data_IF_772643257467
#
_entry.id   IF_772643257467
#
_cell.length_a   1.000
_cell.length_b   1.000
_cell.length_c   1.000
_cell.angle_alpha   90.00
_cell.angle_beta   90.00
_cell.angle_gamma   90.00
#
_symmetry.space_group_name_H-M   'P 1'
#
loop_
_entity.id
_entity.type
_entity.pdbx_description
1 polymer ?
#
# COMPACT_ATOMS: atom_id res chain seq x y z
N UNK A 1 11.77 15.96 -17.02
CA UNK A 1 12.74 15.41 -15.84
C UNK A 1 12.62 16.86 -14.84
N UNK A 2 12.60 16.61 -13.93
CA UNK A 2 12.82 17.31 -12.63
C UNK A 2 13.93 17.00 -11.59
N UNK A 3 15.03 16.53 -11.31
CA UNK A 3 15.84 16.51 -10.42
C UNK A 3 16.19 17.49 -9.19
N UNK A 4 15.59 16.72 -8.25
CA UNK A 4 15.33 17.45 -6.76
C UNK A 4 16.31 16.67 -5.77
N UNK A 5 17.52 17.58 -5.59
CA UNK A 5 18.58 16.72 -4.60
C UNK A 5 18.76 17.85 -3.34
N UNK A 6 18.05 17.32 -2.28
CA UNK A 6 17.81 18.12 -0.92
C UNK A 6 18.18 17.17 0.48
N UNK A 7 19.58 17.95 0.94
CA UNK A 7 20.34 17.48 2.16
C UNK A 7 19.98 18.76 3.15
N UNK A 8 20.09 18.37 4.65
CA UNK A 8 19.93 19.09 5.70
C UNK A 8 18.87 20.54 5.33
N UNK A 9 17.82 20.26 5.19
CA UNK A 9 16.44 21.27 4.91
C UNK A 9 15.41 20.26 5.69
N UNK A 10 14.70 21.99 5.89
CA UNK A 10 13.62 21.35 7.14
C UNK A 10 12.13 20.92 6.14
N UNK A 11 12.20 21.62 4.60
CA UNK A 11 10.89 20.86 3.25
C UNK A 11 11.44 20.90 2.59
N UNK A 12 11.01 20.07 1.60
CA UNK A 12 10.99 20.10 0.17
C UNK A 12 9.90 19.88 -0.14
N UNK A 13 9.17 21.31 -1.43
CA UNK A 13 7.89 21.24 -2.00
C UNK A 13 7.96 21.08 -3.62
N UNK A 14 7.43 20.00 -4.02
CA UNK A 14 8.01 19.72 -5.43
C UNK A 14 6.57 19.82 -6.33
N UNK A 15 6.02 20.99 -7.24
CA UNK A 15 4.62 21.05 -7.76
C UNK A 15 4.92 20.97 -9.49
N UNK A 16 4.42 20.13 -10.08
CA UNK A 16 4.32 20.06 -11.35
C UNK A 16 2.69 20.12 -11.74
N UNK A 17 2.59 20.29 -13.18
CA UNK A 17 1.57 20.15 -13.92
C UNK A 17 1.58 20.49 -15.45
N UNK A 18 1.49 19.39 -16.46
CA UNK A 18 1.42 19.71 -17.86
C UNK A 18 2.54 19.15 -17.91
N UNK A 19 3.07 18.16 -17.48
CA UNK A 19 4.74 17.31 -17.84
C UNK A 19 4.82 16.41 -18.08
N UNK A 20 5.08 15.89 -19.63
CA UNK A 20 5.23 14.96 -20.21
C UNK A 20 6.04 13.78 -19.38
N UNK A 21 7.37 13.48 -19.19
CA UNK A 21 7.91 12.90 -18.51
C UNK A 21 8.72 13.40 -17.50
N UNK A 22 8.24 13.54 -16.06
CA UNK A 22 8.78 13.88 -14.46
C UNK A 22 9.24 12.26 -13.84
N UNK A 23 11.09 12.29 -13.96
CA UNK A 23 11.82 11.88 -13.11
C UNK A 23 11.35 12.74 -11.89
N UNK A 24 10.94 12.41 -10.24
CA UNK A 24 10.95 13.52 -9.27
C UNK A 24 12.11 12.54 -8.28
N UNK A 25 13.23 12.64 -8.43
CA UNK A 25 13.77 12.13 -7.65
C UNK A 25 14.22 13.18 -7.00
N UNK A 26 14.02 12.75 -5.49
CA UNK A 26 14.10 13.65 -3.93
C UNK A 26 14.88 13.12 -3.48
N UNK A 27 16.30 12.68 -3.32
CA UNK A 27 17.50 12.56 -2.45
C UNK A 27 17.60 13.49 -1.22
N UNK A 28 16.65 13.36 -0.29
CA UNK A 28 16.22 13.81 1.02
C UNK A 28 17.16 13.10 2.54
N UNK A 29 18.47 13.67 2.67
CA UNK A 29 19.08 13.00 4.16
C UNK A 29 18.87 13.89 4.99
N UNK A 30 18.31 14.12 6.02
CA UNK A 30 18.04 14.72 8.02
C UNK A 30 17.10 16.16 6.65
N UNK A 31 15.79 15.57 6.35
CA UNK A 31 14.62 16.23 5.84
C UNK A 31 13.31 16.41 6.90
N UNK A 32 13.10 17.35 7.05
CA UNK A 32 11.64 17.40 8.14
C UNK A 32 10.82 16.57 7.15
N UNK A 33 10.10 17.34 5.68
CA UNK A 33 8.56 17.06 5.55
C UNK A 33 9.17 17.13 3.68
N UNK A 34 8.39 15.84 3.09
CA UNK A 34 8.46 16.08 1.43
C UNK A 34 7.05 15.90 0.94
N UNK A 35 6.67 17.00 0.13
CA UNK A 35 5.57 16.87 -0.58
C UNK A 35 5.67 17.27 -1.95
N UNK A 36 4.93 16.23 -2.42
CA UNK A 36 5.44 15.99 -4.29
C UNK A 36 3.74 15.82 -4.51
N UNK A 37 3.40 17.06 -5.63
CA UNK A 37 2.27 17.66 -5.83
C UNK A 37 2.13 17.12 -7.88
N UNK A 38 1.83 15.96 -8.47
CA UNK A 38 1.57 16.12 -9.81
C UNK A 38 0.42 16.09 -10.33
N UNK A 39 -0.03 16.84 -11.41
CA UNK A 39 -0.90 16.64 -12.69
C UNK A 39 -0.82 16.70 -13.68
N UNK A 40 -1.29 15.42 -14.31
CA UNK A 40 -1.15 15.33 -15.99
C UNK A 40 -0.08 15.24 -15.96
N UNK A 41 0.63 13.96 -15.64
CA UNK A 41 2.38 13.59 -16.24
C UNK A 41 1.87 12.57 -16.67
N UNK A 42 3.50 12.26 -17.43
CA UNK A 42 3.32 10.69 -17.85
C UNK A 42 3.63 9.45 -16.90
N UNK A 43 4.28 10.11 -15.67
CA UNK A 43 4.99 9.39 -14.84
C UNK A 43 5.64 10.28 -13.97
N UNK A 44 5.67 9.66 -12.42
CA UNK A 44 6.21 10.08 -11.33
C UNK A 44 6.95 9.15 -10.62
N UNK A 45 8.12 9.20 -10.41
CA UNK A 45 9.16 8.49 -9.55
C UNK A 45 9.67 9.14 -8.13
N UNK A 46 9.42 9.04 -7.13
CA UNK A 46 9.67 9.96 -5.92
C UNK A 46 10.77 8.66 -5.33
N UNK A 47 12.22 9.32 -4.60
CA UNK A 47 12.97 7.83 -4.15
C UNK A 47 13.60 8.96 -2.65
N UNK A 48 13.31 8.18 -1.30
CA UNK A 48 13.28 8.95 -0.28
C UNK A 48 14.59 8.02 0.77
N UNK A 49 15.56 8.77 0.96
CA UNK A 49 16.15 7.82 1.93
C UNK A 49 16.70 8.54 3.18
N UNK A 50 16.60 7.87 4.73
CA UNK A 50 17.00 8.59 5.66
C UNK A 50 16.65 10.25 5.94
N UNK A 51 14.75 10.29 5.76
CA UNK A 51 14.43 11.37 6.01
C UNK A 51 13.91 11.12 7.48
N UNK A 52 14.07 12.35 8.56
CA UNK A 52 14.19 12.41 9.84
C UNK A 52 13.20 12.48 10.56
N UNK A 53 11.47 12.89 9.57
CA UNK A 53 10.57 13.54 10.20
C UNK A 53 9.21 12.94 9.52
N UNK A 54 8.36 12.46 9.90
CA UNK A 54 6.92 12.76 10.21
C UNK A 54 5.71 12.57 8.83
N UNK A 55 6.17 13.29 7.83
CA UNK A 55 5.16 12.55 6.56
C UNK A 55 6.05 12.93 5.29
N UNK A 56 6.01 11.99 4.25
CA UNK A 56 5.61 11.97 2.93
C UNK A 56 4.50 11.72 2.37
N UNK A 57 4.36 13.22 1.18
CA UNK A 57 2.96 13.20 0.73
C UNK A 57 3.21 12.98 -0.84
N UNK A 58 2.58 11.94 -1.31
CA UNK A 58 2.78 12.12 -2.64
C UNK A 58 1.25 12.29 -2.92
N UNK A 59 1.09 13.43 -4.15
CA UNK A 59 -0.51 13.24 -4.46
C UNK A 59 -0.35 13.39 -6.34
N UNK A 60 -1.14 12.72 -6.56
CA UNK A 60 -1.03 12.32 -8.54
C UNK A 60 -2.36 11.95 -9.11
N UNK A 61 -2.45 13.21 -9.80
CA UNK A 61 -4.06 13.11 -10.54
C UNK A 61 -3.50 12.81 -12.25
N UNK A 62 -4.25 11.66 -12.41
CA UNK A 62 -4.20 11.19 -14.47
C UNK A 62 -2.70 11.45 -14.79
N UNK A 63 -2.28 10.41 -14.29
CA UNK A 63 -0.88 9.88 -14.70
C UNK A 63 -0.75 8.49 -15.04
N UNK A 64 0.25 8.34 -16.27
CA UNK A 64 0.55 6.62 -16.07
C UNK A 64 0.43 6.05 -15.61
N UNK A 65 1.77 6.56 -14.45
CA UNK A 65 2.79 5.43 -13.60
C UNK A 65 3.27 6.65 -12.10
N UNK A 66 2.78 5.74 -11.40
CA UNK A 66 3.69 6.20 -9.79
C UNK A 66 4.50 5.32 -9.05
N UNK A 67 5.41 5.56 -9.12
CA UNK A 67 6.64 4.88 -8.13
C UNK A 67 7.43 5.76 -6.80
N UNK A 68 6.77 5.22 -5.67
CA UNK A 68 7.30 5.61 -4.75
C UNK A 68 8.26 4.59 -3.94
N UNK A 69 9.48 5.29 -3.72
CA UNK A 69 10.24 4.20 -2.46
C UNK A 69 10.87 5.13 -1.81
N UNK A 70 10.83 4.64 -0.37
CA UNK A 70 10.95 5.23 0.60
C UNK A 70 11.68 4.39 1.59
N UNK A 71 13.01 4.58 2.27
CA UNK A 71 13.83 3.71 3.25
C UNK A 71 13.62 4.77 4.18
N UNK A 72 13.97 3.98 5.25
CA UNK A 72 14.22 4.77 6.58
C UNK A 72 13.57 6.10 6.88
N UNK A 73 12.28 6.14 6.76
CA UNK A 73 10.59 7.37 7.18
C UNK A 73 10.26 7.03 7.81
N UNK A 74 9.39 7.84 8.79
CA UNK A 74 8.85 7.36 9.54
C UNK A 74 7.32 7.12 9.27
N UNK A 75 6.77 7.98 8.06
CA UNK A 75 5.07 7.74 7.50
C UNK A 75 5.51 8.36 6.41
N UNK A 76 4.60 7.43 5.43
CA UNK A 76 4.29 7.57 3.87
C UNK A 76 3.18 7.85 3.94
N UNK A 77 2.56 8.64 3.12
CA UNK A 77 1.45 8.82 2.29
C UNK A 77 1.70 8.86 1.13
N UNK A 78 0.91 8.08 0.17
CA UNK A 78 0.65 7.91 -1.39
C UNK A 78 -1.01 8.20 -1.60
N UNK A 79 -1.56 9.31 -2.28
CA UNK A 79 -2.64 9.48 -2.77
C UNK A 79 -2.58 10.03 -4.30
N UNK A 80 -3.00 9.08 -5.10
CA UNK A 80 -3.72 8.73 -6.66
C UNK A 80 -4.87 8.79 -6.83
N UNK A 81 -5.07 9.29 -8.00
CA UNK A 81 -6.64 9.01 -8.57
C UNK A 81 -6.57 9.23 -10.21
N UNK A 82 -7.18 8.55 -10.68
CA UNK A 82 -7.19 8.14 -12.37
C UNK A 82 -5.85 8.35 -12.99
N UNK A 83 -5.08 7.13 -12.58
CA UNK A 83 -3.67 6.80 -12.62
C UNK A 83 -3.38 5.27 -13.09
N UNK A 84 -2.92 4.41 -14.42
CA UNK A 84 -2.93 3.61 -14.78
C UNK A 84 -2.39 2.39 -13.51
N UNK A 85 -1.15 3.00 -13.20
CA UNK A 85 -0.44 1.99 -12.57
C UNK A 85 0.29 2.68 -11.03
N UNK A 86 0.31 1.99 -9.70
CA UNK A 86 0.59 2.49 -8.77
C UNK A 86 1.90 1.41 -8.06
N UNK A 87 2.96 1.68 -8.01
CA UNK A 87 3.72 1.12 -7.41
C UNK A 87 4.32 1.91 -6.29
N UNK A 88 4.31 1.37 -5.46
CA UNK A 88 4.46 1.83 -3.52
C UNK A 88 5.61 1.02 -3.03
N UNK A 89 6.60 1.17 -2.44
CA UNK A 89 7.48 0.10 -2.69
C UNK A 89 8.43 0.91 -1.08
N UNK A 90 8.10 0.34 0.14
CA UNK A 90 8.70 0.61 1.49
C UNK A 90 10.00 -0.20 2.03
N UNK A 91 10.98 0.15 1.93
CA UNK A 91 11.89 -0.92 3.00
C UNK A 91 12.76 0.35 3.95
N UNK A 92 12.73 -0.47 5.24
CA UNK A 92 12.84 0.16 6.39
C UNK A 92 13.26 -1.09 7.54
N UNK A 93 13.86 0.00 8.81
CA UNK A 93 14.22 -0.93 9.92
C UNK A 93 13.44 0.05 10.73
N UNK A 94 12.51 1.26 10.66
CA UNK A 94 11.40 1.85 11.48
C UNK A 94 11.00 2.38 10.73
N UNK A 95 9.58 2.26 9.75
CA UNK A 95 8.15 3.06 9.45
C UNK A 95 7.35 2.42 10.15
N UNK A 96 6.50 3.94 10.80
CA UNK A 96 5.72 3.55 11.72
C UNK A 96 4.27 3.65 11.04
N UNK A 97 4.04 4.21 9.93
CA UNK A 97 3.33 3.95 9.04
C UNK A 97 3.00 3.85 7.59
N UNK A 98 2.37 3.08 6.74
CA UNK A 98 2.04 3.50 5.42
C UNK A 98 1.00 3.43 5.13
N UNK A 99 0.30 4.57 4.46
CA UNK A 99 -1.19 5.03 3.75
C UNK A 99 -1.15 5.14 2.60
N UNK A 100 -1.65 3.96 1.82
CA UNK A 100 -1.96 3.87 0.23
C UNK A 100 -3.25 4.58 0.23
N UNK A 101 -3.62 5.44 -0.51
CA UNK A 101 -5.09 5.71 -0.85
C UNK A 101 -5.22 5.86 -2.18
N UNK A 102 -6.27 5.12 -3.01
CA UNK A 102 -6.30 5.24 -4.32
C UNK A 102 -7.58 4.95 -5.19
N UNK A 103 -7.56 5.81 -6.35
CA UNK A 103 -8.91 5.91 -7.08
C UNK A 103 -9.22 5.47 -8.45
N UNK A 104 -9.82 5.13 -8.91
CA UNK A 104 -9.93 4.96 -10.68
C UNK A 104 -8.64 4.30 -10.69
N UNK A 105 -7.75 3.07 -10.70
CA UNK A 105 -6.30 2.66 -11.05
C UNK A 105 -6.71 1.24 -11.66
N UNK A 106 -5.67 0.57 -12.59
CA UNK A 106 -5.53 -0.08 -13.03
C UNK A 106 -5.26 -1.18 -12.28
N UNK A 107 -3.97 -0.87 -11.69
CA UNK A 107 -2.92 -1.85 -11.32
C UNK A 107 -2.44 -1.01 -9.84
N UNK A 108 -2.49 -1.56 -8.61
CA UNK A 108 -1.70 -1.10 -7.38
C UNK A 108 -1.11 -2.40 -6.98
N UNK A 109 0.16 -1.94 -6.53
CA UNK A 109 1.11 -2.94 -5.81
C UNK A 109 1.63 -1.80 -4.86
N UNK A 110 1.54 -2.18 -3.17
CA UNK A 110 2.31 -1.92 -2.33
C UNK A 110 2.99 -3.49 -1.59
N UNK A 111 4.26 -2.67 -1.58
CA UNK A 111 5.50 -3.61 -1.01
C UNK A 111 5.98 -2.49 0.31
N UNK A 112 5.93 -3.54 1.75
CA UNK A 112 6.05 -3.01 2.91
C UNK A 112 6.96 -3.84 3.67
N UNK A 113 8.10 -3.55 4.30
CA UNK A 113 9.29 -4.26 4.71
C UNK A 113 9.40 -3.61 5.94
N UNK A 114 9.35 -4.30 6.63
CA UNK A 114 9.63 -4.39 8.40
C UNK A 114 9.00 -2.69 8.98
N UNK A 115 7.68 -2.57 8.80
CA UNK A 115 6.66 -1.25 9.17
C UNK A 115 5.61 -1.61 10.12
N UNK A 116 5.33 -1.06 11.23
CA UNK A 116 4.13 -1.32 12.12
C UNK A 116 3.12 -1.08 11.47
N UNK A 117 2.42 0.21 10.62
CA UNK A 117 1.11 -0.23 10.34
C UNK A 117 1.11 0.30 8.76
N UNK A 118 -0.23 -0.74 8.09
CA UNK A 118 -0.16 -0.45 6.49
C UNK A 118 -1.57 -0.33 6.35
N UNK A 119 -1.72 0.39 6.15
CA UNK A 119 -3.36 0.96 5.25
C UNK A 119 -3.53 1.22 4.16
N UNK A 120 -4.16 0.29 3.26
CA UNK A 120 -4.62 0.42 1.77
C UNK A 120 -5.96 0.53 1.64
N UNK A 121 -6.25 1.96 1.18
CA UNK A 121 -8.10 1.42 0.79
C UNK A 121 -7.68 2.57 -0.62
N UNK A 122 -8.99 1.48 -1.33
CA UNK A 122 -9.12 1.50 -2.95
C UNK A 122 -10.76 1.66 -3.53
N UNK A 123 -10.81 2.38 -4.16
CA UNK A 123 -12.04 2.37 -5.13
C UNK A 123 -12.03 2.41 -6.14
N UNK A 124 -12.59 0.99 -6.81
CA UNK A 124 -12.52 1.05 -8.24
C UNK A 124 -11.36 1.20 -8.86
N UNK A 125 -10.34 0.08 -8.96
CA UNK A 125 -9.28 -0.93 -9.09
C UNK A 125 -9.51 -1.83 -9.72
N UNK A 126 -8.87 -1.98 -10.86
CA UNK A 126 -9.04 -3.61 -11.28
C UNK A 126 -8.05 -4.55 -10.81
N UNK A 127 -7.01 -4.22 -10.20
CA UNK A 127 -5.99 -5.39 -9.91
C UNK A 127 -5.46 -4.45 -8.50
N UNK A 128 -5.42 -5.42 -7.70
CA UNK A 128 -4.51 -4.68 -6.29
C UNK A 128 -3.79 -6.30 -5.44
N UNK A 129 -2.24 -6.25 -5.51
CA UNK A 129 -1.38 -6.89 -5.24
C UNK A 129 -1.09 -5.54 -3.33
N UNK A 130 -1.47 -6.29 -2.49
CA UNK A 130 -0.69 -5.97 -1.61
C UNK A 130 -0.02 -6.90 -0.84
N UNK A 131 1.42 -6.85 -0.81
CA UNK A 131 2.75 -7.34 -0.36
C UNK A 131 2.89 -7.10 0.71
N UNK A 132 3.47 -7.37 2.12
CA UNK A 132 4.03 -6.97 3.45
C UNK A 132 4.29 -8.25 3.51
N UNK A 133 6.37 -8.39 3.57
CA UNK A 133 7.27 -8.83 4.05
C UNK A 133 7.36 -8.43 5.41
N UNK A 134 7.30 -8.84 6.56
CA UNK A 134 7.48 -8.19 7.85
C UNK A 134 8.35 -9.05 8.97
N UNK A 135 8.63 -8.51 9.60
CA UNK A 135 9.65 -9.24 11.01
C UNK A 135 8.32 -7.71 12.07
N UNK A 136 7.61 -8.48 12.65
CA UNK A 136 7.26 -6.95 13.83
C UNK A 136 6.11 -6.11 13.06
N UNK A 137 5.08 -6.44 12.36
CA UNK A 137 4.35 -5.73 12.15
C UNK A 137 2.79 -6.13 13.11
N UNK A 138 2.54 -4.44 13.48
CA UNK A 138 1.11 -4.89 14.44
C UNK A 138 0.24 -4.60 13.75
N UNK A 139 -0.47 -4.24 12.64
CA UNK A 139 -1.98 -3.82 11.84
C UNK A 139 -1.48 -3.75 10.45
N UNK A 140 -2.61 -4.50 9.86
CA UNK A 140 -2.80 -4.16 8.24
C UNK A 140 -3.79 -4.31 8.06
N UNK A 141 -4.70 -3.05 7.66
CA UNK A 141 -5.91 -2.62 6.72
C UNK A 141 -6.24 -2.76 5.20
N UNK A 142 -6.81 -3.58 4.63
CA UNK A 142 -7.15 -3.21 3.11
C UNK A 142 -8.50 -3.55 3.15
N UNK A 143 -8.61 -2.29 2.81
CA UNK A 143 -10.06 -1.50 2.18
C UNK A 143 -10.00 -1.44 0.86
N UNK A 144 -11.56 -2.02 0.18
CA UNK A 144 -11.15 -2.80 -1.44
C UNK A 144 -12.80 -2.18 -1.36
N UNK A 145 -13.10 -1.50 -2.56
CA UNK A 145 -14.75 -1.00 -3.37
C UNK A 145 -14.24 -1.49 -4.64
N UNK A 146 -15.50 -1.72 -5.03
CA UNK A 146 -15.89 -2.36 -6.62
C UNK A 146 -14.31 -2.19 -7.55
N UNK A 147 -13.81 -3.47 -6.71
CA UNK A 147 -12.35 -3.85 -7.71
C UNK A 147 -12.32 -5.60 -8.09
N UNK A 148 -11.27 -5.34 -9.56
CA UNK A 148 -12.08 -7.31 -9.86
C UNK A 148 -10.92 -7.95 -9.36
N UNK A 149 -9.61 -7.95 -8.79
CA UNK A 149 -8.82 -8.79 -7.49
C UNK A 149 -8.15 -8.07 -6.57
N UNK A 150 -8.33 -8.63 -5.03
CA UNK A 150 -7.46 -8.37 -4.45
C UNK A 150 -6.63 -9.61 -4.14
N UNK A 151 -5.31 -9.18 -3.93
CA UNK A 151 -3.93 -10.41 -3.43
C UNK A 151 -3.23 -9.92 -2.27
N UNK A 152 -3.62 -10.10 -0.82
CA UNK A 152 -2.85 -9.55 0.45
C UNK A 152 -2.11 -10.91 0.70
N UNK A 153 -0.72 -10.54 0.70
CA UNK A 153 0.44 -11.89 1.15
C UNK A 153 1.32 -10.95 2.40
N UNK A 154 1.33 -11.94 3.31
CA UNK A 154 1.35 -11.75 4.70
C UNK A 154 2.71 -12.78 5.53
N UNK A 155 3.53 -12.20 5.56
CA UNK A 155 4.85 -13.23 6.40
C UNK A 155 5.38 -13.15 7.75
N UNK A 156 5.36 -14.16 8.60
CA UNK A 156 6.44 -13.99 9.97
C UNK A 156 5.80 -12.87 10.85
N UNK A 157 4.46 -12.59 10.60
CA UNK A 157 3.86 -11.36 11.83
C UNK A 157 3.72 -12.19 13.02
N UNK A 158 3.59 -11.00 14.42
CA UNK A 158 2.56 -10.76 15.26
C UNK A 158 2.06 -9.69 15.43
N UNK A 159 0.90 -10.48 14.38
CA UNK A 159 0.27 -8.62 14.44
C UNK A 159 -1.22 -9.27 15.06
N UNK A 160 -1.51 -8.42 15.77
CA UNK A 160 -2.89 -8.04 16.52
C UNK A 160 -4.00 -8.00 15.88
N UNK A 161 -3.98 -7.32 14.03
CA UNK A 161 -4.90 -7.45 13.55
C UNK A 161 -4.96 -7.70 12.38
N UNK A 162 -4.78 -7.83 11.12
CA UNK A 162 -5.31 -7.95 9.72
C UNK A 162 -6.64 -8.10 9.76
N UNK A 163 -6.94 -6.76 8.95
CA UNK A 163 -8.69 -6.86 8.29
C UNK A 163 -8.40 -6.49 6.70
N UNK A 164 -9.01 -7.62 6.19
CA UNK A 164 -9.60 -6.91 4.53
C UNK A 164 -11.19 -6.79 4.32
N UNK A 165 -11.19 -5.54 4.51
CA UNK A 165 -13.29 -5.36 4.22
C UNK A 165 -13.42 -5.06 2.66
N UNK A 166 -14.02 -5.83 2.04
CA UNK A 166 -14.14 -5.51 0.30
C UNK A 166 -15.49 -5.90 0.51
N UNK A 167 -15.93 -5.22 -1.26
CA UNK A 167 -16.91 -4.74 -1.64
C UNK A 167 -17.43 -5.36 -2.95
N UNK A 168 -18.20 -5.42 -3.19
CA UNK A 168 -18.20 -5.53 -5.10
C UNK A 168 -17.12 -6.12 -5.44
N UNK A 169 -16.43 -7.66 -5.31
CA UNK A 169 -15.28 -7.79 -6.01
C UNK A 169 -15.02 -9.39 -6.48
N UNK A 170 -14.60 -9.27 -7.80
CA UNK A 170 -14.25 -10.64 -8.62
C UNK A 170 -13.78 -11.78 -7.59
N UNK A 171 -12.32 -11.28 -7.39
CA UNK A 171 -11.73 -12.43 -6.70
C UNK A 171 -11.20 -11.85 -5.17
N UNK A 172 -11.28 -12.53 -4.59
CA UNK A 172 -10.31 -11.93 -2.70
C UNK A 172 -9.40 -13.44 -2.49
N UNK A 173 -7.69 -13.09 -2.34
CA UNK A 173 -6.73 -14.01 -1.76
C UNK A 173 -6.11 -13.09 -1.42
N UNK A 174 -6.19 -14.14 0.56
CA UNK A 174 -5.29 -13.69 1.51
C UNK A 174 -4.93 -14.69 2.03
N UNK A 175 -3.54 -14.55 2.11
CA UNK A 175 -2.35 -15.71 2.32
C UNK A 175 -1.99 -14.98 3.78
N UNK A 176 -1.49 -15.87 4.54
CA UNK A 176 -1.26 -15.53 6.20
C UNK A 176 0.00 -16.42 6.80
N UNK A 177 1.01 -16.11 7.24
CA UNK A 177 1.90 -16.90 7.91
C UNK A 177 2.40 -16.48 9.17
N UNK A 178 1.60 -17.40 10.14
CA UNK A 178 2.24 -17.57 11.79
C UNK A 178 1.86 -16.06 12.55
N UNK A 179 0.54 -15.72 12.74
CA UNK A 179 0.04 -14.83 12.72
C UNK A 179 -1.25 -15.02 14.18
N UNK A 180 -1.61 -14.19 15.28
CA UNK A 180 -2.80 -13.93 15.93
C UNK A 180 -3.45 -12.27 16.13
N UNK A 181 -4.24 -11.96 14.74
CA UNK A 181 -5.59 -12.64 13.83
C UNK A 181 -6.37 -11.97 13.01
N UNK A 182 -6.39 -12.65 12.12
CA UNK A 182 -7.11 -12.23 10.89
C UNK A 182 -8.10 -12.46 10.85
N UNK A 183 -9.05 -11.27 10.69
CA UNK A 183 -10.27 -10.30 10.09
C UNK A 183 -10.50 -10.47 8.64
N UNK A 184 -11.36 -11.29 7.48
CA UNK A 184 -11.80 -10.70 6.35
C UNK A 184 -12.99 -10.91 6.69
N UNK A 185 -13.67 -9.71 5.89
CA UNK A 185 -15.14 -9.03 5.62
C UNK A 185 -14.97 -8.75 3.89
N UNK A 186 -16.17 -9.85 3.38
CA UNK A 186 -16.72 -9.64 2.12
C UNK A 186 -17.71 -9.24 1.75
N UNK A 187 -18.34 -8.89 0.92
CA UNK A 187 -20.00 -8.31 0.37
C UNK A 187 -19.58 -8.69 -1.40
N UNK A 188 -20.93 -9.37 -1.42
CA UNK A 188 -21.01 -9.54 -3.49
C UNK A 188 -19.57 -9.75 -3.73
N UNK A 189 -19.18 -11.05 -3.80
CA UNK A 189 -17.79 -11.48 -3.96
C UNK A 189 -17.91 -12.54 -4.43
N UNK A 190 -17.79 -12.77 -5.77
CA UNK A 190 -17.31 -14.19 -6.82
C UNK A 190 -17.02 -15.04 -6.06
N UNK A 191 -15.60 -15.02 -5.67
CA UNK A 191 -14.50 -16.05 -5.35
C UNK A 191 -13.46 -15.69 -4.23
N UNK A 192 -13.70 -16.13 -2.84
CA UNK A 192 -12.97 -15.74 -1.87
C UNK A 192 -12.47 -16.97 -1.09
N UNK A 193 -10.64 -16.85 -1.33
CA UNK A 193 -10.07 -18.22 -1.47
C UNK A 193 -9.07 -17.29 0.60
N UNK A 194 -9.09 -18.01 1.36
CA UNK A 194 -8.03 -17.42 2.60
C UNK A 194 -7.47 -18.82 2.95
N UNK A 195 -5.91 -18.14 2.81
CA UNK A 195 -4.97 -19.43 3.36
C UNK A 195 -4.16 -19.00 4.30
N UNK A 196 -4.19 -19.74 5.74
CA UNK A 196 -3.62 -19.58 6.88
C UNK A 196 -2.69 -20.85 7.09
N UNK A 197 -0.97 -20.96 7.31
CA UNK A 197 -0.26 -21.24 7.20
C UNK A 197 0.67 -20.97 8.78
N UNK A 198 0.43 -21.75 10.01
CA UNK A 198 0.84 -21.20 11.12
C UNK A 198 1.10 -22.56 11.90
N UNK A 199 2.58 -22.36 12.82
CA UNK A 199 2.79 -23.18 13.85
C UNK A 199 1.93 -22.71 14.85
N UNK A 200 1.67 -21.40 15.49
CA UNK A 200 0.58 -20.91 16.08
C UNK A 200 -0.19 -20.30 15.74
N UNK A 201 -1.94 -20.29 16.14
CA UNK A 201 -2.77 -19.91 15.60
C UNK A 201 -3.66 -18.90 17.39
N UNK A 202 -4.24 -17.62 17.25
CA UNK A 202 -4.72 -17.23 18.16
C UNK A 202 -5.92 -17.13 17.71
N UNK A 203 -6.42 -16.34 16.59
CA UNK A 203 -7.54 -16.40 15.99
C UNK A 203 -7.43 -16.22 14.55
N UNK A 204 -8.67 -16.69 13.59
CA UNK A 204 -9.22 -16.43 12.18
C UNK A 204 -10.62 -16.63 12.19
N UNK A 205 -11.31 -15.60 11.51
CA UNK A 205 -12.72 -15.06 11.48
C UNK A 205 -12.76 -14.60 9.78
N UNK A 206 -13.55 -15.44 9.11
CA UNK A 206 -13.71 -14.94 7.84
C UNK A 206 -15.64 -15.05 7.44
N UNK A 207 -15.66 -13.75 7.31
CA UNK A 207 -17.31 -13.16 7.57
C UNK A 207 -17.38 -12.70 5.91
N UNK A 208 -18.49 -13.91 5.01
CA UNK A 208 -18.58 -13.44 3.64
C UNK A 208 -20.13 -13.56 3.79
N UNK A 209 -20.47 -12.24 2.55
CA UNK A 209 -22.39 -12.29 2.41
C UNK A 209 -22.24 -12.28 1.09
N UNK A 210 -23.26 -12.75 0.16
CA UNK A 210 -23.39 -12.94 -0.72
C UNK A 210 -22.08 -13.67 -2.23
N UNK A 211 -21.57 -14.44 -2.08
CA UNK A 211 -20.77 -15.14 -2.31
C UNK A 211 -20.63 -16.30 -3.08
N UNK A 212 -20.04 -16.63 -4.44
CA UNK A 212 -20.51 -17.69 -4.94
C UNK A 212 -19.72 -18.66 -4.28
N UNK A 213 -18.56 -18.43 -4.49
CA UNK A 213 -17.37 -19.84 -4.12
C UNK A 213 -16.66 -19.48 -2.67
N UNK A 214 -16.03 -20.17 -1.48
CA UNK A 214 -15.21 -19.95 -0.24
C UNK A 214 -14.45 -21.20 -0.03
N UNK A 215 -13.05 -20.89 0.02
CA UNK A 215 -12.31 -21.63 0.48
C UNK A 215 -11.20 -21.58 1.83
N UNK A 216 -11.57 -21.89 2.83
CA UNK A 216 -10.35 -21.61 4.12
C UNK A 216 -9.81 -22.60 4.30
N UNK A 217 -8.22 -22.65 4.04
CA UNK A 217 -7.87 -23.69 4.71
C UNK A 217 -6.39 -23.24 5.77
N UNK A 218 -6.57 -24.07 6.86
CA UNK A 218 -5.72 -23.79 7.68
C UNK A 218 -4.88 -24.98 7.84
N UNK A 219 -3.34 -24.75 7.86
CA UNK A 219 -2.50 -25.85 7.65
C UNK A 219 -1.55 -25.60 9.06
#
# INVERSE_FOLDING_TARGET
TVLVVAVAVDTVLVVMVNVAVVLVEVVAVDVDAVLVVAVAVDAVLVVMVAVDVVLTVVVVVAVDAVLVVAVAVDTVLVVTVDVDTVLVVVVAVVVDAVLVVVVAVDTVLVVAVAVDTVLVVMVNVAVVLVEVVAVDVDAVLVVAVAVDAVLVVMVAVDVVLTVVVVVAVDAVLVVAVAVDTVLVVTVDVDTVLVVVVAVVVDAVLVVVVAVDTVLVVAV
#
